data_IF_919044883831
#
_entry.id   IF_919044883831
#
_cell.length_a   1.000
_cell.length_b   1.000
_cell.length_c   1.000
_cell.angle_alpha   90.00
_cell.angle_beta   90.00
_cell.angle_gamma   90.00
#
_symmetry.space_group_name_H-M   'P 1'
#
loop_
_entity.id
_entity.type
_entity.pdbx_description
1 polymer ?
#
# COMPACT_ATOMS: atom_id res chain seq x y z
N UNK A 1 -12.52 20.87 29.23
CA UNK A 1 -12.43 21.35 27.92
C UNK A 1 -11.93 20.40 27.65
N UNK A 2 -12.34 19.42 26.45
CA UNK A 2 -11.89 18.19 25.67
C UNK A 2 -10.81 18.48 24.73
N UNK A 3 -9.66 17.75 24.67
CA UNK A 3 -8.43 17.95 23.61
C UNK A 3 -9.04 17.34 22.76
N UNK A 4 -9.48 17.58 21.75
CA UNK A 4 -10.00 17.59 20.22
C UNK A 4 -8.93 17.04 19.85
N UNK A 5 -8.01 15.75 19.54
CA UNK A 5 -6.70 15.46 19.30
C UNK A 5 -7.03 15.47 17.46
N UNK A 6 -6.18 16.25 16.47
CA UNK A 6 -6.36 16.52 15.26
C UNK A 6 -5.77 14.44 14.71
N UNK A 7 -6.89 13.80 14.03
CA UNK A 7 -6.81 12.27 13.62
C UNK A 7 -5.73 12.42 12.44
N UNK A 8 -4.80 11.69 12.31
CA UNK A 8 -3.71 11.66 10.76
C UNK A 8 -4.13 10.70 10.04
N UNK A 9 -3.80 11.31 8.91
CA UNK A 9 -4.32 10.63 7.49
C UNK A 9 -2.61 9.65 7.39
N UNK A 10 -2.58 8.59 6.62
CA UNK A 10 -1.21 7.56 6.77
C UNK A 10 -1.30 7.17 5.84
N UNK A 11 -0.51 7.55 5.34
CA UNK A 11 0.01 6.75 3.91
C UNK A 11 1.06 5.25 4.48
N UNK A 12 0.72 4.15 3.67
CA UNK A 12 1.45 3.11 3.66
C UNK A 12 2.01 1.89 3.11
N UNK A 13 2.61 1.54 2.86
CA UNK A 13 3.47 1.21 1.28
C UNK A 13 4.69 -0.26 2.11
N UNK A 14 4.22 -1.34 1.14
CA UNK A 14 5.10 -2.39 1.58
C UNK A 14 5.56 -3.40 0.31
N UNK A 15 7.08 -3.48 0.48
CA UNK A 15 7.12 -4.68 -0.49
C UNK A 15 7.72 -5.87 0.44
N UNK A 16 8.01 -6.93 -0.01
CA UNK A 16 8.27 -8.35 0.24
C UNK A 16 9.86 -8.99 0.78
N UNK A 17 10.25 -8.05 -0.55
CA UNK A 17 12.03 -8.02 -0.49
C UNK A 17 12.60 -6.88 -0.40
N UNK A 18 14.00 -7.06 0.32
CA UNK A 18 14.58 -5.77 0.05
C UNK A 18 15.63 -5.37 -1.31
N UNK A 19 15.18 -6.44 -2.16
CA UNK A 19 15.46 -6.16 -3.76
C UNK A 19 14.70 -5.44 -4.59
N UNK A 20 13.61 -5.32 -3.77
CA UNK A 20 12.11 -4.62 -4.34
C UNK A 20 12.22 -2.90 -4.04
N UNK A 21 13.56 -2.26 -3.25
CA UNK A 21 13.46 -1.39 -2.57
C UNK A 21 13.03 -0.47 -3.98
N UNK A 22 13.76 -0.39 -5.09
CA UNK A 22 12.98 0.74 -6.02
C UNK A 22 11.50 0.78 -6.48
N UNK A 23 10.78 -0.61 -5.96
CA UNK A 23 9.53 -0.76 -5.95
C UNK A 23 8.73 -0.09 -4.98
N UNK A 24 9.79 -0.09 -3.98
CA UNK A 24 9.00 0.67 -2.32
C UNK A 24 8.87 2.19 -2.79
N UNK A 25 9.64 2.86 -3.23
CA UNK A 25 9.97 4.36 -3.60
C UNK A 25 9.07 5.00 -4.37
N UNK A 26 8.69 3.85 -5.67
CA UNK A 26 7.59 4.10 -6.72
C UNK A 26 6.23 4.24 -6.07
N UNK A 27 6.17 2.93 -5.14
CA UNK A 27 4.97 3.01 -4.93
C UNK A 27 4.45 3.91 -3.65
N UNK A 28 5.56 4.76 -3.16
CA UNK A 28 5.44 5.77 -2.23
C UNK A 28 5.07 7.18 -2.75
N UNK A 29 5.93 7.38 -3.76
CA UNK A 29 5.81 8.52 -5.17
C UNK A 29 4.20 8.83 -5.46
N UNK A 30 3.84 7.32 -6.31
CA UNK A 30 2.33 6.48 -6.17
C UNK A 30 1.16 7.61 -5.31
N UNK A 31 1.58 6.97 -3.94
CA UNK A 31 0.63 7.18 -2.90
C UNK A 31 0.45 8.82 -2.48
N UNK A 32 1.59 9.23 -2.48
CA UNK A 32 1.76 10.79 -2.43
C UNK A 32 1.19 11.50 -4.01
N UNK A 33 1.29 11.52 -4.67
CA UNK A 33 0.86 11.86 -5.99
C UNK A 33 -0.96 11.90 -5.70
N UNK A 34 -1.38 10.90 -5.27
CA UNK A 34 -2.56 10.22 -5.60
C UNK A 34 -2.96 10.79 -3.63
N UNK A 35 -3.23 11.34 -3.13
CA UNK A 35 -3.42 12.35 -1.76
C UNK A 35 -2.41 13.05 -1.69
N UNK A 36 -3.00 14.20 -1.55
CA UNK A 36 -2.69 15.83 -1.26
C UNK A 36 -2.64 15.75 -0.01
N UNK A 37 -3.22 15.51 0.84
CA UNK A 37 -3.45 15.99 2.18
C UNK A 37 -2.95 14.58 2.95
N UNK A 38 -1.93 14.56 3.06
CA UNK A 38 -1.39 13.13 4.63
C UNK A 38 -0.74 14.22 5.34
N UNK A 39 -0.42 13.32 6.37
CA UNK A 39 0.33 13.53 7.96
C UNK A 39 1.80 12.57 8.09
N UNK A 40 1.73 11.52 7.16
CA UNK A 40 2.69 10.62 7.60
C UNK A 40 2.55 9.58 6.44
N UNK A 41 3.98 9.15 6.19
CA UNK A 41 3.98 8.13 5.17
C UNK A 41 4.92 6.83 6.24
N UNK A 42 4.09 5.34 6.25
CA UNK A 42 4.75 4.62 6.83
C UNK A 42 5.12 3.41 5.84
N UNK A 43 6.47 2.88 5.62
CA UNK A 43 6.42 1.73 5.04
C UNK A 43 7.62 0.61 5.55
N UNK A 44 7.74 -0.85 5.10
CA UNK A 44 7.88 -1.99 5.43
C UNK A 44 8.65 -2.65 4.25
N UNK A 45 10.02 -3.49 4.88
CA UNK A 45 10.16 -4.53 3.94
C UNK A 45 9.81 -5.91 4.37
N UNK A 46 9.45 -6.96 3.66
CA UNK A 46 9.21 -8.30 4.13
C UNK A 46 7.88 -8.77 3.93
N UNK A 47 7.86 -10.25 4.24
CA UNK A 47 6.05 -11.06 3.66
C UNK A 47 5.02 -10.33 4.53
N UNK A 48 3.90 -10.48 3.81
CA UNK A 48 2.53 -9.93 4.52
C UNK A 48 2.20 -10.87 5.81
N UNK A 49 3.00 -11.92 6.22
CA UNK A 49 2.86 -12.95 7.41
C UNK A 49 3.74 -12.22 8.48
N UNK A 50 4.64 -11.76 8.13
CA UNK A 50 5.93 -11.15 9.07
C UNK A 50 4.28 -10.30 9.72
N UNK A 51 3.92 -10.26 10.64
CA UNK A 51 3.52 -9.43 12.05
C UNK A 51 4.77 -8.57 12.82
N UNK A 52 5.83 -9.13 12.66
CA UNK A 52 7.20 -7.99 13.57
C UNK A 52 7.38 -7.00 12.89
N UNK A 53 6.78 -6.52 11.79
CA UNK A 53 7.17 -5.50 11.34
C UNK A 53 7.21 -4.08 11.28
N UNK A 54 7.97 -3.30 11.84
CA UNK A 54 8.27 -2.36 12.99
C UNK A 54 7.29 -0.87 12.29
N UNK A 55 7.27 -1.01 10.91
CA UNK A 55 5.79 -0.25 10.38
C UNK A 55 4.80 -0.31 10.35
N UNK A 56 4.37 -1.37 10.12
CA UNK A 56 2.88 -2.13 10.72
C UNK A 56 2.48 -2.42 12.42
N UNK A 57 3.37 -2.35 13.03
CA UNK A 57 2.92 -2.32 14.61
C UNK A 57 3.17 -0.50 14.90
N UNK A 58 3.89 -0.10 14.12
CA UNK A 58 3.82 1.63 14.11
C UNK A 58 2.64 1.97 14.48
N UNK A 59 2.04 1.64 12.45
CA UNK A 59 0.83 1.94 12.10
C UNK A 59 -0.40 1.07 12.86
N UNK A 60 -0.36 -0.07 13.30
CA UNK A 60 -1.60 -0.13 14.48
C UNK A 60 -1.53 0.30 15.57
N UNK A 61 -0.46 0.61 16.81
CA UNK A 61 -0.84 1.08 17.73
C UNK A 61 -1.40 2.80 17.67
N UNK A 62 -0.67 3.04 16.62
CA UNK A 62 -1.43 4.66 16.16
C UNK A 62 -3.05 4.47 15.91
N UNK A 63 -3.81 3.08 15.51
CA UNK A 63 -4.61 2.81 14.97
C UNK A 63 -5.49 2.80 16.30
N UNK A 64 -4.90 1.63 17.07
CA UNK A 64 -5.64 1.27 18.48
C UNK A 64 -5.71 2.87 19.40
N UNK A 65 -4.71 3.43 19.57
CA UNK A 65 -4.78 5.08 20.26
C UNK A 65 -5.48 6.05 19.44
N UNK A 66 -6.53 5.56 18.83
CA UNK A 66 -7.59 6.50 17.86
C UNK A 66 -6.52 7.65 17.22
N UNK A 67 -5.10 7.67 16.88
CA UNK A 67 -4.57 8.74 16.26
C UNK A 67 -4.65 8.90 14.98
N UNK A 68 -5.09 7.93 14.22
CA UNK A 68 -5.33 8.08 13.03
C UNK A 68 -6.98 7.86 12.32
N UNK A 69 -6.63 8.54 11.06
CA UNK A 69 -8.58 9.49 10.87
C UNK A 69 -8.37 8.06 9.37
N UNK A 70 -7.56 7.84 8.43
CA UNK A 70 -7.54 7.10 7.16
C UNK A 70 -6.13 6.67 6.92
N UNK A 71 -6.14 5.26 6.33
CA UNK A 71 -4.84 4.41 6.00
C UNK A 71 -5.26 4.46 4.45
N UNK A 72 -4.29 4.76 3.88
CA UNK A 72 -4.12 4.55 2.31
C UNK A 72 -3.31 3.64 1.88
N UNK A 73 -3.58 2.67 1.21
CA UNK A 73 -2.30 2.26 0.73
C UNK A 73 -2.65 1.41 -0.87
N UNK A 74 -1.47 0.85 -1.60
CA UNK A 74 -1.40 1.13 -2.99
C UNK A 74 -2.35 0.01 -2.84
N UNK A 75 -2.40 -1.20 -2.41
CA UNK A 75 -3.24 -2.60 -2.90
C UNK A 75 -3.86 -2.91 -1.67
N UNK A 76 -4.93 -4.05 -1.37
CA UNK A 76 -5.55 -4.59 -0.27
C UNK A 76 -4.74 -5.51 0.35
N UNK A 77 -3.73 -6.06 -0.51
CA UNK A 77 -2.70 -7.24 0.55
C UNK A 77 -1.70 -6.41 1.13
N UNK A 78 -1.40 -5.27 1.29
CA UNK A 78 -0.54 -4.57 2.08
C UNK A 78 -0.21 -4.53 3.66
N UNK A 79 -1.82 -4.61 4.05
CA UNK A 79 -2.39 -4.68 5.59
C UNK A 79 -2.08 -6.03 5.85
N UNK A 80 -2.61 -7.08 6.30
CA UNK A 80 -2.65 -8.09 5.73
C UNK A 80 -3.19 -9.00 4.87
N UNK A 81 -2.37 -10.01 3.92
CA UNK A 81 -2.68 -11.39 3.08
C UNK A 81 -3.64 -12.49 4.46
N UNK A 82 -4.47 -11.84 5.19
CA UNK A 82 -5.23 -13.39 5.22
C UNK A 82 -6.68 -13.37 4.53
N UNK A 83 -6.81 -14.83 4.36
CA UNK A 83 -7.97 -14.99 3.03
C UNK A 83 -8.91 -15.23 3.55
N UNK A 84 -9.46 -14.58 4.81
CA UNK A 84 -10.79 -14.33 5.33
C UNK A 84 -11.08 -13.55 5.96
N UNK A 85 -10.84 -12.32 6.02
CA UNK A 85 -11.21 -11.27 7.26
C UNK A 85 -12.77 -10.50 6.45
N UNK A 86 -13.59 -10.48 6.72
CA UNK A 86 -14.50 -9.20 6.67
C UNK A 86 -14.51 -8.83 7.40
N UNK A 87 -13.99 -7.19 7.50
CA UNK A 87 -13.84 -6.20 8.12
C UNK A 87 -13.97 -4.77 7.42
N UNK A 88 -14.89 -4.02 7.56
CA UNK A 88 -14.52 -2.71 6.43
C UNK A 88 -13.36 -2.25 6.05
N UNK A 89 -12.46 -2.59 5.50
CA UNK A 89 -11.20 -1.82 5.03
C UNK A 89 -12.04 -1.07 3.57
N UNK A 90 -11.78 0.14 3.43
CA UNK A 90 -12.40 0.70 2.35
C UNK A 90 -10.81 0.97 2.00
N UNK A 91 -11.10 -0.53 0.56
CA UNK A 91 -9.98 -0.57 -0.65
C UNK A 91 -11.12 0.22 -1.62
N UNK A 92 -10.16 1.47 -1.94
CA UNK A 92 -10.85 1.95 -3.18
C UNK A 92 -9.46 1.12 -4.40
N UNK A 93 -10.50 0.45 -4.74
CA UNK A 93 -9.46 0.04 -6.22
C UNK A 93 -9.85 0.26 -7.17
N UNK A 94 -8.85 1.59 -7.45
CA UNK A 94 -9.37 2.50 -8.52
C UNK A 94 -8.61 1.34 -9.81
N UNK A 95 -9.75 0.05 -10.53
CA UNK A 95 -9.73 -0.09 -11.53
C UNK A 95 -8.72 0.29 -12.89
N UNK A 96 -7.91 -0.50 -13.04
CA UNK A 96 -7.24 -0.30 -14.10
C UNK A 96 -8.11 -0.76 -15.53
N UNK A 97 -8.54 0.27 -15.99
CA UNK A 97 -8.70 -0.19 -17.23
C UNK A 97 -7.48 -0.74 -18.08
N UNK A 98 -7.72 -2.10 -18.68
CA UNK A 98 -6.87 -2.62 -19.97
C UNK A 98 -6.56 -1.38 -20.45
N UNK A 99 -5.19 -1.55 -21.23
CA UNK A 99 -4.71 -2.29 -22.49
C UNK A 99 -3.28 -2.55 -22.16
N UNK A 100 -2.45 -3.67 -22.01
CA UNK A 100 -1.55 -4.05 -23.11
C UNK A 100 -1.84 -4.26 -24.61
N UNK A 101 -1.15 -4.28 -25.11
CA UNK A 101 -1.11 -4.36 -26.75
C UNK A 101 -0.23 -5.95 -26.45
N UNK A 102 -0.98 -7.30 -26.68
CA UNK A 102 -0.69 -8.58 -26.97
C UNK A 102 -0.23 -8.65 -28.70
N UNK A 103 0.81 -8.74 -29.17
CA UNK A 103 0.89 -10.08 -30.71
C UNK A 103 1.09 -9.12 -31.94
N UNK A 104 1.77 -8.97 -32.63
CA UNK A 104 1.80 -9.28 -33.96
C UNK A 104 3.21 -10.38 -34.11
N UNK A 105 3.30 -11.52 -34.50
CA UNK A 105 4.18 -12.45 -34.93
C UNK A 105 5.06 -12.61 -36.20
N UNK A 106 5.31 -13.05 -36.84
CA UNK A 106 6.19 -13.39 -38.05
C UNK A 106 7.16 -12.44 -38.31
N UNK A 107 8.18 -13.40 -38.81
CA UNK A 107 8.80 -14.79 -39.75
C UNK A 107 9.41 -15.09 -39.87
N UNK A 108 9.45 -16.23 -39.92
CA UNK A 108 10.99 -17.35 -40.39
C UNK A 108 11.29 -17.15 -41.59
N UNK A 109 12.91 -17.32 -41.96
CA UNK A 109 13.29 -17.44 -43.08
C UNK A 109 14.50 -17.55 -43.15
N UNK A 110 14.69 -18.91 -43.67
CA UNK A 110 16.05 -19.79 -43.50
C UNK A 110 16.95 -18.89 -44.67
N UNK A 111 18.26 -18.72 -44.60
CA UNK A 111 18.98 -18.44 -46.07
C UNK A 111 20.52 -19.17 -45.34
#
# INVERSE_FOLDING_TARGET
MGIIRKRKVILYARVPSSTQKDELVNQVKYLEEQVKEYDQVISDIGSGLNMKRKGFLKLLRMILNNEVSRVVVAYPDRLVRLRNLRGSVQSTQLRNSSTKPEGQNTRTGDD
#
